data_IF_263797227627
#
_entry.id   IF_263797227627
#
_cell.length_a   1.000
_cell.length_b   1.000
_cell.length_c   1.000
_cell.angle_alpha   90.00
_cell.angle_beta   90.00
_cell.angle_gamma   90.00
#
_symmetry.space_group_name_H-M   'P 1'
#
loop_
_entity.id
_entity.type
_entity.pdbx_description
1 polymer ?
#
# COMPACT_ATOMS: atom_id res chain seq x y z
N UNK A 1 -9.85 11.54 11.99
CA UNK A 1 -8.65 10.12 11.08
C UNK A 1 -9.37 9.01 11.37
N UNK A 2 -10.02 8.51 10.74
CA UNK A 2 -10.13 7.02 11.00
C UNK A 2 -9.31 6.03 10.14
N UNK A 3 -9.04 4.31 10.20
CA UNK A 3 -8.74 3.56 9.64
C UNK A 3 -10.05 3.23 8.11
N UNK A 4 -9.21 3.45 7.33
CA UNK A 4 -9.81 3.23 5.96
C UNK A 4 -9.72 1.82 5.42
N UNK A 5 -10.34 1.22 5.52
CA UNK A 5 -10.83 0.03 5.24
C UNK A 5 -11.44 -0.14 3.94
N UNK A 6 -11.27 -0.47 2.60
CA UNK A 6 -11.73 -0.78 1.19
C UNK A 6 -11.82 -2.26 0.69
N UNK A 7 -11.89 -2.41 0.00
CA UNK A 7 -12.44 -4.22 -0.80
C UNK A 7 -12.57 -3.93 -2.64
N UNK A 8 -11.96 -4.41 -3.21
CA UNK A 8 -12.16 -4.46 -4.58
C UNK A 8 -11.47 -5.96 -4.99
N UNK A 9 -11.90 -6.17 -6.61
CA UNK A 9 -11.42 -7.10 -7.34
C UNK A 9 -10.48 -6.77 -8.27
N UNK A 10 -9.50 -7.03 -8.45
CA UNK A 10 -8.68 -6.49 -9.31
C UNK A 10 -8.32 -7.45 -10.46
N UNK A 11 -8.09 -7.69 -11.89
CA UNK A 11 -7.80 -8.65 -12.58
C UNK A 11 -6.60 -8.34 -13.28
N UNK A 12 -6.36 -9.62 -13.48
CA UNK A 12 -4.51 -9.51 -14.72
C UNK A 12 -4.20 -7.94 -15.74
N UNK A 13 -3.12 -7.49 -14.82
CA UNK A 13 -2.89 -6.20 -15.93
C UNK A 13 -3.51 -5.22 -15.54
N UNK A 14 -5.06 -4.76 -14.12
CA UNK A 14 -5.64 -3.71 -13.99
C UNK A 14 -4.51 -3.32 -13.29
N UNK A 15 -4.79 -1.90 -13.07
CA UNK A 15 -4.72 -1.25 -11.48
C UNK A 15 -5.60 -0.34 -11.00
N UNK A 16 -6.17 -0.74 -9.93
CA UNK A 16 -7.35 0.25 -9.12
C UNK A 16 -6.57 1.01 -8.27
N UNK A 17 -7.43 2.30 -8.00
CA UNK A 17 -6.61 3.83 -7.33
C UNK A 17 -7.66 3.51 -6.07
N UNK A 18 -6.80 3.69 -4.82
CA UNK A 18 -7.53 4.07 -3.54
C UNK A 18 -6.92 5.41 -3.31
N UNK A 19 -7.51 6.16 -2.50
CA UNK A 19 -7.27 7.83 -2.02
C UNK A 19 -7.59 7.42 -0.28
N UNK A 20 -6.72 7.81 0.42
CA UNK A 20 -6.91 8.33 1.88
C UNK A 20 -6.54 9.53 2.54
N UNK A 21 -7.37 10.78 2.60
CA UNK A 21 -7.00 12.11 3.68
C UNK A 21 -6.00 11.54 4.26
N UNK A 22 -5.43 12.76 4.55
CA UNK A 22 -3.95 12.41 5.74
C UNK A 22 -4.04 13.63 6.20
N UNK A 23 -3.83 14.40 7.43
CA UNK A 23 -3.48 15.31 7.79
C UNK A 23 -2.05 15.44 7.88
N UNK A 24 -1.82 16.93 7.41
CA UNK A 24 -0.68 17.69 7.41
C UNK A 24 1.15 17.61 8.12
N UNK A 25 0.39 16.39 9.06
CA UNK A 25 1.87 16.11 9.59
C UNK A 25 1.92 14.74 10.16
N UNK A 26 0.93 14.37 9.06
CA UNK A 26 1.03 12.72 9.61
C UNK A 26 2.91 11.71 8.78
N UNK A 27 2.90 11.44 9.90
CA UNK A 27 4.91 10.83 9.75
C UNK A 27 4.78 9.41 9.50
N UNK A 28 3.94 9.08 10.11
CA UNK A 28 3.64 7.37 9.58
C UNK A 28 2.15 6.77 9.21
N UNK A 29 2.36 6.11 8.14
CA UNK A 29 1.29 6.17 7.08
C UNK A 29 1.66 3.96 7.53
N UNK A 30 0.45 3.48 7.99
CA UNK A 30 0.83 2.16 8.10
C UNK A 30 -0.31 1.57 7.00
N UNK A 31 0.28 0.37 6.28
CA UNK A 31 -1.21 -0.15 4.99
C UNK A 31 -0.81 -1.68 5.10
N UNK A 32 -2.07 -1.80 5.02
CA UNK A 32 -1.97 -3.70 5.26
C UNK A 32 -2.82 -4.28 3.72
N UNK A 33 -2.40 -4.32 2.63
CA UNK A 33 -2.58 -4.83 1.63
C UNK A 33 -3.21 -6.05 1.69
N UNK A 34 -4.06 -7.02 1.80
CA UNK A 34 -4.43 -8.17 2.22
C UNK A 34 -5.32 -9.20 0.76
N UNK A 35 -4.49 -9.93 -0.02
CA UNK A 35 -5.26 -10.84 -0.80
C UNK A 35 -5.39 -12.24 -0.66
N UNK A 36 -4.49 -12.83 -0.25
CA UNK A 36 -4.52 -14.00 0.88
C UNK A 36 -4.67 -15.24 -0.14
N UNK A 37 -3.57 -14.49 -1.56
CA UNK A 37 -3.62 -16.07 -2.39
C UNK A 37 -2.33 -15.61 -2.69
N UNK A 38 -1.34 -16.71 -2.26
CA UNK A 38 0.31 -16.56 -2.01
C UNK A 38 0.62 -16.76 -4.19
N UNK A 39 -0.26 -17.14 -4.81
CA UNK A 39 -0.21 -17.63 -6.30
C UNK A 39 -0.25 -16.55 -6.86
N UNK A 40 -0.80 -15.92 -7.24
CA UNK A 40 -0.98 -14.35 -7.31
C UNK A 40 0.03 -13.10 -7.03
N UNK A 41 0.42 -12.48 -8.04
CA UNK A 41 1.34 -11.47 -7.46
C UNK A 41 0.82 -10.24 -7.54
N UNK A 42 0.60 -9.45 -6.69
CA UNK A 42 0.34 -7.75 -6.74
C UNK A 42 1.55 -7.30 -6.01
N UNK A 43 1.19 -6.15 -6.40
CA UNK A 43 2.00 -4.81 -6.36
C UNK A 43 1.49 -3.48 -5.50
N UNK A 44 2.03 -3.10 -4.81
CA UNK A 44 1.72 -1.61 -4.28
C UNK A 44 2.02 -0.81 -4.53
N UNK A 45 2.10 0.61 -5.57
CA UNK A 45 2.44 1.69 -5.66
C UNK A 45 2.09 2.60 -4.40
N UNK A 46 2.77 3.34 -3.70
CA UNK A 46 1.86 4.61 -2.86
C UNK A 46 2.72 6.13 -3.31
N UNK A 47 1.77 7.26 -3.52
CA UNK A 47 1.91 8.02 -4.05
C UNK A 47 1.81 9.15 -2.69
N UNK A 48 2.12 10.30 -3.04
CA UNK A 48 2.13 11.76 -2.23
C UNK A 48 0.82 12.41 -2.83
N UNK A 49 -0.11 13.04 -2.03
CA UNK A 49 -0.91 13.99 -2.63
C UNK A 49 -0.27 14.53 -4.25
N UNK A 50 0.45 15.49 -4.19
CA UNK A 50 0.87 15.48 -5.11
C UNK A 50 1.77 14.95 -6.45
N UNK A 51 1.48 13.29 -6.20
CA UNK A 51 1.25 12.64 -7.13
C UNK A 51 3.13 11.84 -7.17
N UNK A 52 3.86 12.48 -6.52
CA UNK A 52 4.69 11.69 -6.41
C UNK A 52 5.04 10.11 -5.92
N UNK A 53 5.67 9.38 -6.15
CA UNK A 53 5.94 7.97 -5.86
C UNK A 53 7.02 7.93 -4.79
N UNK A 54 6.43 7.31 -3.85
CA UNK A 54 7.08 7.33 -2.23
C UNK A 54 7.73 5.81 -2.53
N UNK A 55 7.22 4.60 -3.08
CA UNK A 55 7.38 3.24 -3.61
C UNK A 55 6.52 2.54 -4.18
N UNK A 56 7.59 1.04 -4.60
CA UNK A 56 6.73 0.06 -5.18
C UNK A 56 7.13 -1.00 -4.17
N UNK A 57 5.84 -1.72 -3.61
CA UNK A 57 6.45 -2.74 -3.18
C UNK A 57 5.83 -4.16 -3.71
N UNK A 58 6.32 -4.99 -2.87
CA UNK A 58 5.60 -6.31 -3.29
C UNK A 58 5.42 -7.29 -2.06
N UNK A 59 4.66 -8.15 -2.29
CA UNK A 59 4.47 -9.50 -1.09
C UNK A 59 5.77 -9.55 -0.20
N UNK A 60 6.92 -10.10 -0.87
CA UNK A 60 8.60 -10.17 -0.28
C UNK A 60 8.85 -8.91 0.63
N UNK A 61 8.03 -7.79 0.71
CA UNK A 61 8.48 -6.29 1.68
C UNK A 61 8.58 -6.80 2.98
N UNK A 62 7.62 -7.48 3.75
CA UNK A 62 7.85 -7.56 5.17
C UNK A 62 8.56 -9.08 5.23
N UNK A 63 9.25 -9.50 4.18
CA UNK A 63 10.34 -10.81 4.66
C UNK A 63 9.33 -12.20 4.35
N UNK A 64 8.13 -12.41 3.99
CA UNK A 64 6.91 -13.49 3.85
C UNK A 64 6.15 -12.90 2.57
N UNK A 65 6.43 -14.28 2.00
CA UNK A 65 5.31 -14.35 0.48
C UNK A 65 4.39 -14.93 0.88
N UNK A 66 3.00 -14.41 1.14
CA UNK A 66 1.85 -14.46 1.67
C UNK A 66 0.17 -14.41 1.41
N UNK A 67 0.55 -13.49 0.46
CA UNK A 67 -0.86 -12.16 -0.20
C UNK A 67 -0.85 -11.39 0.28
N UNK A 68 0.12 -11.21 1.10
CA UNK A 68 -0.31 -9.60 1.83
C UNK A 68 0.90 -9.00 1.58
N UNK A 69 1.06 -7.19 1.50
CA UNK A 69 2.06 -6.80 2.34
C UNK A 69 1.54 -6.09 3.00
N UNK A 70 2.36 -6.07 4.02
CA UNK A 70 1.87 -4.98 5.89
C UNK A 70 3.23 -4.11 5.63
N UNK A 71 3.39 -2.71 5.52
CA UNK A 71 4.33 -2.05 5.85
C UNK A 71 3.46 -0.59 6.34
N UNK A 72 5.32 -0.14 7.10
CA UNK A 72 5.22 1.39 7.92
C UNK A 72 5.82 2.48 6.89
N UNK A 73 5.03 2.96 6.00
CA UNK A 73 5.66 3.81 5.41
C UNK A 73 5.85 5.33 6.37
N UNK A 74 7.07 5.47 6.67
CA UNK A 74 7.37 6.90 7.29
C UNK A 74 8.09 7.64 6.46
N UNK A 75 7.76 9.05 6.94
CA UNK A 75 8.94 10.18 6.25
C UNK A 75 9.89 10.42 6.93
N UNK A 76 11.37 9.72 6.34
CA UNK A 76 12.35 10.22 6.54
C UNK A 76 12.65 11.58 6.74
N UNK A 77 12.72 12.28 7.22
CA UNK A 77 13.69 13.48 7.04
C UNK A 77 15.06 13.42 6.39
N UNK A 78 15.43 13.25 5.55
CA UNK A 78 17.44 13.16 5.33
C UNK A 78 17.61 14.44 5.95
#
# INVERSE_FOLDING_TARGET
MGILTVYDTISQGETNFHEKSVSSGLTLLVVDLNWGDSTDSLRLKVYTPSGALLGTYYDSVDGTTDGRIYLYIVSLTV
#
